data_IF_386009233214
#
_entry.id   IF_386009233214
#
_cell.length_a   1.000
_cell.length_b   1.000
_cell.length_c   1.000
_cell.angle_alpha   90.00
_cell.angle_beta   90.00
_cell.angle_gamma   90.00
#
_symmetry.space_group_name_H-M   'P 1'
#
loop_
_entity.id
_entity.type
_entity.pdbx_description
1 polymer ?
#
# COMPACT_ATOMS: atom_id res chain seq x y z
N UNK A 1 2.17 12.82 0.25
CA UNK A 1 2.25 12.27 1.16
C UNK A 1 2.99 11.09 1.72
N UNK A 2 4.37 11.30 2.00
CA UNK A 2 5.43 9.82 2.35
C UNK A 2 4.85 9.69 4.08
N UNK A 3 3.92 7.91 3.66
CA UNK A 3 4.05 7.48 4.76
C UNK A 3 4.45 6.52 4.95
N UNK A 4 5.52 6.42 6.29
CA UNK A 4 6.34 5.53 6.64
C UNK A 4 5.95 4.41 7.61
N UNK A 5 5.87 2.69 7.03
CA UNK A 5 5.42 2.18 8.22
C UNK A 5 6.43 0.83 8.04
N UNK A 6 6.76 0.24 8.79
CA UNK A 6 7.12 -1.75 8.82
C UNK A 6 5.96 -2.23 8.68
N UNK A 7 5.89 -3.07 7.32
CA UNK A 7 5.00 -3.63 6.69
C UNK A 7 5.39 -4.99 6.41
N UNK A 8 4.96 -6.29 6.83
CA UNK A 8 5.59 -7.55 6.51
C UNK A 8 5.48 -7.30 5.07
N UNK A 9 6.70 -8.28 4.41
CA UNK A 9 7.35 -8.55 2.48
C UNK A 9 6.35 -10.03 3.05
N UNK A 10 5.25 -9.74 2.23
CA UNK A 10 4.76 -11.56 1.68
C UNK A 10 5.28 -12.54 0.50
N UNK A 11 5.37 -11.81 -0.68
CA UNK A 11 5.50 -12.73 -2.19
C UNK A 11 6.33 -11.74 -2.79
N UNK A 12 7.16 -12.51 -3.73
CA UNK A 12 7.56 -12.04 -4.79
C UNK A 12 7.57 -11.97 -6.02
N UNK A 13 6.86 -10.71 -6.93
CA UNK A 13 5.76 -10.64 -8.31
C UNK A 13 7.18 -10.83 -9.15
N UNK A 14 8.28 -9.88 -9.20
CA UNK A 14 8.76 -9.17 -10.13
C UNK A 14 10.00 -8.70 -9.90
N UNK A 15 10.90 -9.40 -10.63
CA UNK A 15 12.53 -9.00 -11.00
C UNK A 15 12.85 -8.67 -11.87
N UNK A 16 13.07 -7.54 -12.47
CA UNK A 16 14.21 -7.35 -13.58
C UNK A 16 14.99 -7.71 -14.29
N UNK A 17 16.10 -8.09 -13.80
CA UNK A 17 17.24 -8.83 -13.79
C UNK A 17 17.42 -10.33 -14.13
N UNK A 18 16.92 -11.10 -12.91
CA UNK A 18 16.59 -12.73 -13.04
C UNK A 18 15.14 -13.41 -12.36
N UNK A 19 14.86 -14.07 -13.24
CA UNK A 19 13.87 -14.43 -12.41
C UNK A 19 13.89 -15.62 -11.62
N UNK A 20 15.36 -16.32 -11.64
CA UNK A 20 15.12 -17.23 -10.69
C UNK A 20 15.08 -17.00 -9.03
N UNK A 21 15.50 -15.18 -8.84
CA UNK A 21 15.40 -14.50 -7.80
C UNK A 21 13.87 -14.46 -7.12
N UNK A 22 13.11 -14.95 -8.24
CA UNK A 22 11.43 -14.31 -7.99
C UNK A 22 11.22 -15.95 -7.28
N UNK A 23 11.93 -17.02 -8.33
CA UNK A 23 11.55 -18.54 -7.73
C UNK A 23 12.22 -18.93 -5.93
N UNK A 24 13.46 -18.22 -5.81
CA UNK A 24 13.95 -18.91 -4.71
C UNK A 24 14.00 -17.69 -3.54
N UNK A 25 12.87 -16.36 -3.85
CA UNK A 25 12.62 -15.69 -3.04
C UNK A 25 13.51 -15.14 -2.35
N UNK A 26 14.64 -14.44 -3.28
CA UNK A 26 16.29 -14.09 -2.55
C UNK A 26 15.34 -12.30 -3.07
N UNK A 27 15.36 -11.50 -2.12
CA UNK A 27 15.51 -10.13 -1.57
C UNK A 27 16.72 -9.39 -2.02
N UNK A 28 16.69 -8.22 -3.00
CA UNK A 28 17.29 -7.75 -3.94
C UNK A 28 17.14 -6.09 -4.20
N UNK A 29 17.74 -5.50 -3.89
CA UNK A 29 17.07 -3.49 -5.16
C UNK A 29 16.53 -4.44 -5.80
N UNK A 30 15.05 -3.42 -6.16
CA UNK A 30 14.17 -3.32 -7.34
C UNK A 30 13.91 -4.03 -7.26
N UNK A 31 13.14 -5.46 -6.18
CA UNK A 31 12.44 -6.11 -6.67
C UNK A 31 11.23 -5.73 -6.30
N UNK A 32 10.35 -6.37 -6.57
CA UNK A 32 8.52 -5.98 -6.90
C UNK A 32 7.97 -6.98 -5.53
N UNK A 33 7.27 -6.11 -5.02
CA UNK A 33 7.08 -7.67 -3.40
C UNK A 33 5.84 -6.98 -3.18
N UNK A 34 4.71 -7.82 -2.63
CA UNK A 34 3.63 -7.74 -2.62
C UNK A 34 3.88 -7.57 -0.65
N UNK A 35 3.21 -6.29 -0.02
CA UNK A 35 3.21 -6.24 0.87
C UNK A 35 1.68 -5.69 1.83
N UNK A 36 1.68 -5.78 3.06
CA UNK A 36 0.69 -5.92 4.01
C UNK A 36 -0.30 -4.08 3.65
N UNK A 37 -1.41 -4.08 3.40
CA UNK A 37 -2.24 -2.51 2.80
C UNK A 37 -2.34 -2.35 4.60
N UNK A 38 -2.66 -3.10 5.89
CA UNK A 38 -3.73 -2.69 6.68
C UNK A 38 -3.01 -1.57 7.37
N UNK A 39 -1.33 -1.47 7.50
CA UNK A 39 -0.94 -0.08 8.48
C UNK A 39 -1.21 1.44 7.68
N UNK A 40 -1.24 0.92 6.20
CA UNK A 40 -1.66 1.69 5.36
C UNK A 40 -3.02 2.04 5.65
N UNK A 41 -3.91 1.85 5.62
CA UNK A 41 -5.57 1.60 5.93
C UNK A 41 -5.48 2.78 6.76
N UNK A 42 -5.10 2.12 7.91
CA UNK A 42 -4.96 2.48 9.27
C UNK A 42 -4.87 4.05 9.03
N UNK A 43 -3.81 4.83 9.10
CA UNK A 43 -3.32 5.44 8.84
C UNK A 43 -4.00 6.42 8.25
N UNK A 44 -4.69 6.07 7.05
CA UNK A 44 -5.62 7.18 6.20
C UNK A 44 -6.56 6.88 6.59
N UNK A 45 -7.47 5.91 7.01
CA UNK A 45 -8.55 6.52 7.97
C UNK A 45 -8.85 6.84 9.21
N UNK A 46 -7.55 7.26 10.24
CA UNK A 46 -7.19 8.26 11.24
C UNK A 46 -6.63 9.63 10.44
N UNK A 47 -6.05 9.67 8.70
CA UNK A 47 -5.97 10.99 8.99
C UNK A 47 -6.78 11.36 8.21
N UNK A 48 -7.25 11.04 7.28
CA UNK A 48 -8.59 11.27 6.57
C UNK A 48 -10.16 11.32 7.03
N UNK A 49 -10.44 10.33 8.00
CA UNK A 49 -11.72 9.96 8.29
C UNK A 49 -12.74 9.66 7.43
N UNK A 50 -11.82 9.02 6.26
CA UNK A 50 -12.54 8.40 5.28
C UNK A 50 -12.60 6.77 5.04
N UNK A 51 -13.16 5.84 4.76
CA UNK A 51 -13.34 4.85 4.99
C UNK A 51 -12.65 4.35 3.51
N UNK A 52 -11.41 3.30 3.62
CA UNK A 52 -10.72 2.92 2.55
C UNK A 52 -11.05 1.44 2.39
N UNK A 53 -10.46 1.20 1.19
CA UNK A 53 -10.40 -0.68 0.76
C UNK A 53 -11.21 -1.86 1.26
N UNK A 54 -12.84 -0.92 1.92
CA UNK A 54 -14.11 -1.82 2.51
C UNK A 54 -14.66 -2.61 0.96
N UNK A 55 -14.78 -3.78 1.05
CA UNK A 55 -16.13 -3.95 0.56
C UNK A 55 -17.56 -3.39 0.98
N UNK A 56 -17.89 -3.17 -0.07
CA UNK A 56 -19.60 -2.44 0.01
C UNK A 56 -20.39 -3.55 1.39
N UNK A 57 -20.73 -3.75 2.71
CA UNK A 57 -21.52 -3.98 3.36
C UNK A 57 -20.51 -5.14 4.29
N UNK A 58 -19.46 -5.12 4.85
CA UNK A 58 -18.57 -5.36 5.23
C UNK A 58 -18.63 -4.76 6.96
N UNK A 59 -19.04 -5.92 7.59
CA UNK A 59 -18.94 -5.39 9.10
C UNK A 59 -17.46 -4.48 9.52
N UNK A 60 -17.72 -3.41 9.87
CA UNK A 60 -16.54 -2.88 10.54
C UNK A 60 -16.24 -3.51 12.09
N UNK A 61 -15.31 -3.16 12.61
CA UNK A 61 -14.58 -3.66 13.98
C UNK A 61 -15.16 -2.10 14.97
N UNK A 62 -15.38 -2.63 16.15
CA UNK A 62 -16.07 -1.84 17.04
C UNK A 62 -14.72 -0.18 17.01
N UNK A 63 -13.69 -0.49 16.94
CA UNK A 63 -12.16 0.00 17.32
C UNK A 63 -12.04 1.17 15.63
N UNK A 64 -12.60 0.19 14.81
CA UNK A 64 -12.67 1.08 13.11
C UNK A 64 -14.07 2.38 13.35
N UNK A 65 -14.75 1.38 13.66
CA UNK A 65 -16.01 2.64 14.05
C UNK A 65 -15.84 3.84 14.95
N UNK A 66 -15.31 3.69 15.77
CA UNK A 66 -14.91 4.52 16.59
C UNK A 66 -14.17 5.83 16.43
N UNK A 67 -13.16 5.13 15.61
CA UNK A 67 -12.29 6.08 14.69
C UNK A 67 -12.78 7.13 13.71
N UNK A 68 -13.43 6.20 12.78
CA UNK A 68 -14.30 6.78 12.03
C UNK A 68 -15.57 8.08 12.30
N UNK A 69 -16.43 7.90 13.58
CA UNK A 69 -17.15 8.63 13.97
C UNK A 69 -16.79 9.61 15.28
N UNK A 70 -15.43 9.61 15.36
CA UNK A 70 -14.99 10.18 16.18
C UNK A 70 -15.16 11.66 16.51
N UNK A 71 -16.26 12.01 17.23
CA UNK A 71 -16.84 13.77 17.22
C UNK A 71 -15.55 14.43 18.11
N UNK A 72 -15.40 15.28 16.80
CA UNK A 72 -14.18 16.45 17.51
C UNK A 72 -14.23 18.02 17.79
N UNK A 73 -13.64 18.49 17.87
CA UNK A 73 -14.32 20.24 18.14
C UNK A 73 -14.20 20.90 16.73
N UNK A 74 -14.62 22.03 16.93
CA UNK A 74 -14.39 22.93 15.42
C UNK A 74 -13.46 22.96 15.09
N UNK A 75 -12.93 23.47 15.45
CA UNK A 75 -11.36 23.63 15.19
C UNK A 75 -10.57 22.37 14.40
N UNK A 76 -10.48 21.23 14.88
CA UNK A 76 -9.92 19.91 14.32
C UNK A 76 -10.78 19.59 13.15
N UNK A 77 -12.30 19.39 13.37
CA UNK A 77 -13.08 19.36 11.92
C UNK A 77 -12.91 20.56 10.76
N UNK A 78 -12.60 21.30 11.32
CA UNK A 78 -12.02 22.73 9.82
C UNK A 78 -10.84 21.66 9.62
N UNK A 79 -9.88 21.67 10.21
CA UNK A 79 -8.33 20.80 9.69
C UNK A 79 -9.17 19.31 8.92
N UNK A 80 -9.60 18.60 9.41
CA UNK A 80 -9.78 17.37 8.79
C UNK A 80 -10.66 17.33 7.71
N UNK A 81 -12.18 18.44 7.20
CA UNK A 81 -12.13 19.14 6.04
C UNK A 81 -11.14 19.66 5.33
N UNK A 82 -10.69 20.52 5.83
CA UNK A 82 -9.39 20.71 4.80
C UNK A 82 -8.23 20.15 4.28
N UNK A 83 -8.08 18.16 4.73
CA UNK A 83 -7.73 17.11 4.53
C UNK A 83 -7.94 16.61 3.29
N UNK A 84 -9.52 16.36 3.32
CA UNK A 84 -10.68 15.48 2.99
C UNK A 84 -10.27 16.11 1.17
N UNK A 85 -10.28 17.60 1.36
CA UNK A 85 -10.30 18.11 -0.57
C UNK A 85 -8.63 17.53 -1.04
N UNK A 86 -7.74 16.71 -0.81
CA UNK A 86 -6.72 15.94 -0.95
C UNK A 86 -6.66 14.87 -0.89
N UNK A 87 -7.88 14.23 -0.50
CA UNK A 87 -7.75 12.88 -0.06
C UNK A 87 -7.91 11.93 -1.46
N UNK A 88 -7.65 12.04 -2.65
CA UNK A 88 -8.11 11.55 -4.16
C UNK A 88 -7.16 10.61 -4.14
N UNK A 89 -7.49 9.06 -3.89
CA UNK A 89 -6.60 8.34 -4.26
C UNK A 89 -6.80 7.51 -5.68
N UNK A 90 -5.68 6.99 -6.30
CA UNK A 90 -6.15 6.29 -7.90
C UNK A 90 -6.86 5.07 -7.74
N UNK A 91 -7.57 5.37 -8.70
CA UNK A 91 -8.74 3.53 -8.98
C UNK A 91 -7.39 2.28 -8.89
N UNK A 92 -6.44 2.42 -9.35
CA UNK A 92 -5.35 1.10 -9.42
C UNK A 92 -5.02 0.82 -8.25
N UNK A 93 -4.73 1.98 -6.74
CA UNK A 93 -4.75 1.67 -5.35
C UNK A 93 -5.78 1.06 -4.54
N UNK A 94 -7.06 1.75 -4.80
CA UNK A 94 -8.26 1.74 -4.57
C UNK A 94 -8.21 0.04 -4.30
N UNK A 95 -8.55 -0.93 -5.85
CA UNK A 95 -8.72 -1.81 -6.14
C UNK A 95 -6.79 -2.76 -5.01
N UNK A 96 -6.56 -2.54 -5.26
CA UNK A 96 -5.14 -3.32 -4.30
C UNK A 96 -5.19 -3.28 -2.44
N UNK A 97 -5.72 -1.78 -2.62
CA UNK A 97 -6.11 -1.96 -1.02
C UNK A 97 -7.67 -2.88 -0.39
N UNK A 98 -8.19 -3.47 -1.85
CA UNK A 98 -9.47 -4.41 -1.77
C UNK A 98 -9.15 -5.46 -1.35
N UNK A 99 -8.14 -5.49 -1.78
CA UNK A 99 -6.80 -7.10 -2.08
C UNK A 99 -6.32 -7.31 -0.98
N UNK A 100 -6.52 -5.88 0.08
CA UNK A 100 -5.24 -6.10 1.33
C UNK A 100 -4.23 -6.35 1.23
N UNK A 101 -3.37 -6.41 -0.30
CA UNK A 101 -1.59 -6.51 -0.50
C UNK A 101 -1.63 -5.25 -1.14
N UNK A 102 -0.27 -4.55 -0.63
CA UNK A 102 0.18 -3.23 -1.85
C UNK A 102 1.37 -3.62 -2.67
N UNK A 103 1.23 -3.50 -3.75
CA UNK A 103 2.85 -3.38 -4.39
C UNK A 103 3.77 -2.42 -4.16
N UNK A 104 4.81 -2.78 -3.52
CA UNK A 104 6.12 -1.99 -3.25
C UNK A 104 7.36 -2.60 -3.88
N UNK A 105 8.25 -1.47 -4.30
CA UNK A 105 9.76 -1.82 -4.72
C UNK A 105 10.60 -1.14 -3.58
N UNK A 106 11.31 -2.45 -3.29
CA UNK A 106 12.31 -2.62 -2.78
C UNK A 106 13.77 -1.31 -3.12
N UNK A 107 14.20 -0.38 -2.66
CA UNK A 107 15.11 0.63 -2.79
C UNK A 107 16.07 0.15 -2.35
N UNK A 108 16.29 -0.44 -0.81
CA UNK A 108 17.58 -0.87 0.27
C UNK A 108 18.34 -2.01 -0.65
N UNK A 109 19.50 -1.77 -0.24
CA UNK A 109 20.32 -3.61 -0.57
C UNK A 109 20.33 -4.49 0.36
N UNK A 110 19.25 -5.45 0.72
CA UNK A 110 19.10 -6.15 1.90
C UNK A 110 20.46 -6.71 2.28
N UNK A 111 21.05 -7.34 1.07
CA UNK A 111 22.30 -8.54 1.40
C UNK A 111 23.78 -7.30 1.89
N UNK A 112 23.40 -5.96 2.11
CA UNK A 112 24.60 -5.53 2.26
C UNK A 112 24.20 -4.67 3.88
N UNK A 113 22.91 -4.18 4.30
CA UNK A 113 21.96 -3.16 4.67
C UNK A 113 21.55 -3.75 5.84
N UNK A 114 21.22 -5.41 5.83
CA UNK A 114 20.64 -6.26 6.60
C UNK A 114 18.74 -5.18 6.18
N UNK A 115 18.54 -4.79 5.73
CA UNK A 115 16.98 -3.83 5.57
C UNK A 115 16.45 -4.00 4.36
N UNK A 116 14.98 -4.18 3.89
CA UNK A 116 14.55 -4.01 2.89
C UNK A 116 13.67 -2.83 2.85
N UNK A 117 13.76 -1.90 3.07
CA UNK A 117 13.48 -0.46 2.65
C UNK A 117 12.87 -0.26 1.67
N UNK A 118 11.68 0.13 1.53
CA UNK A 118 11.43 0.41 -0.40
C UNK A 118 9.99 1.51 -0.15
N UNK A 119 9.35 1.64 -1.04
CA UNK A 119 8.14 2.51 -1.74
C UNK A 119 7.05 1.64 -2.33
N UNK A 120 6.10 1.94 -2.11
CA UNK A 120 4.84 1.29 -2.58
C UNK A 120 4.86 2.24 -3.82
N UNK A 121 4.34 1.23 -5.01
CA UNK A 121 4.32 2.08 -6.07
C UNK A 121 3.57 2.42 -6.48
N UNK A 122 3.27 3.52 -7.32
CA UNK A 122 2.15 4.54 -8.03
C UNK A 122 1.70 5.06 -9.30
N UNK A 123 1.13 5.51 -9.96
CA UNK A 123 1.02 6.28 -10.82
C UNK A 123 1.40 5.25 -11.97
N UNK A 124 1.65 5.68 -12.95
CA UNK A 124 2.77 5.29 -13.98
C UNK A 124 3.56 3.87 -14.12
N UNK A 125 4.36 4.38 -12.89
CA UNK A 125 5.25 3.09 -12.90
C UNK A 125 4.57 1.78 -11.87
N UNK A 126 3.49 2.16 -11.41
CA UNK A 126 2.28 0.79 -11.17
C UNK A 126 1.85 0.13 -12.05
N UNK A 127 1.31 1.06 -13.23
CA UNK A 127 0.99 0.34 -14.76
C UNK A 127 1.83 -0.71 -15.59
N UNK A 128 2.89 0.11 -15.38
CA UNK A 128 4.08 -0.50 -15.87
C UNK A 128 4.39 -1.56 -15.47
N UNK A 129 4.79 -2.14 -14.46
CA UNK A 129 5.04 -3.25 -13.42
C UNK A 129 3.93 -4.26 -13.27
N UNK A 130 2.41 -3.51 -13.27
CA UNK A 130 1.27 -4.16 -13.49
C UNK A 130 1.21 -5.11 -14.52
N UNK A 131 1.48 -4.45 -16.10
CA UNK A 131 1.79 -4.94 -17.24
C UNK A 131 2.69 -5.94 -17.37
N UNK A 132 4.12 -5.61 -16.89
CA UNK A 132 4.95 -6.62 -16.96
C UNK A 132 4.83 -8.10 -15.77
N UNK A 133 3.68 -8.16 -15.25
CA UNK A 133 3.35 -9.01 -14.17
C UNK A 133 2.63 -9.78 -14.91
N UNK A 134 1.70 -9.20 -15.40
CA UNK A 134 0.77 -9.81 -16.17
C UNK A 134 0.86 -10.91 -17.82
N UNK A 135 2.07 -10.01 -18.20
CA UNK A 135 2.84 -10.79 -19.30
C UNK A 135 3.31 -12.10 -19.22
N UNK A 136 4.17 -11.77 -18.05
CA UNK A 136 5.09 -12.63 -17.30
C UNK A 136 4.08 -14.26 -16.68
N UNK A 137 2.80 -13.93 -16.33
CA UNK A 137 1.57 -14.85 -16.14
C UNK A 137 1.08 -15.58 -17.12
N UNK A 138 0.68 -14.92 -18.03
CA UNK A 138 0.05 -15.23 -19.54
C UNK A 138 1.19 -16.15 -20.07
N UNK A 139 2.55 -16.17 -20.05
CA UNK A 139 3.59 -17.26 -20.57
C UNK A 139 3.68 -18.51 -19.86
#
# INVERSE_FOLDING_TARGET
MQYLSNTQTFQKLYNASNNELVRTKTLVKNCIVLVDSTPFRQWYEAHYAIPLGRKKGAKLTPEEEEILNKKWSKKVQKKIDGRRKSSKISSLLEEQFLQGKLLACIASRPGQCGRADGYILEGKELEFYLRKIRAKKGK
#
